data_IF_653674064536
#
_entry.id   IF_653674064536
#
_cell.length_a   1.000
_cell.length_b   1.000
_cell.length_c   1.000
_cell.angle_alpha   90.00
_cell.angle_beta   90.00
_cell.angle_gamma   90.00
#
_symmetry.space_group_name_H-M   'P 1'
#
loop_
_entity.id
_entity.type
_entity.pdbx_description
1 polymer ?
#
# COMPACT_ATOMS: atom_id res chain seq x y z
N UNK A 1 -38.74 10.65 14.98
CA UNK A 1 -37.46 9.63 14.87
C UNK A 1 -36.96 9.21 13.57
N UNK A 2 -35.95 10.10 12.40
CA UNK A 2 -35.53 9.48 11.25
C UNK A 2 -34.50 8.38 11.70
N UNK A 3 -34.64 6.93 11.53
CA UNK A 3 -33.81 6.05 11.42
C UNK A 3 -32.83 6.09 10.22
N UNK A 4 -31.80 6.48 10.93
CA UNK A 4 -30.43 6.09 9.99
C UNK A 4 -30.50 5.26 8.75
N UNK A 5 -30.74 5.45 7.66
CA UNK A 5 -30.73 4.11 6.94
C UNK A 5 -29.25 3.94 6.56
N UNK A 6 -29.06 3.05 7.64
CA UNK A 6 -27.39 2.00 7.49
C UNK A 6 -27.01 1.50 5.77
N UNK A 7 -25.47 2.44 6.40
CA UNK A 7 -24.95 2.28 4.68
C UNK A 7 -25.55 1.11 4.03
N UNK A 8 -25.60 0.97 3.08
CA UNK A 8 -26.19 -0.41 2.24
C UNK A 8 -24.60 -0.59 1.48
N UNK A 9 -23.70 -0.13 1.92
CA UNK A 9 -22.39 -0.42 1.14
C UNK A 9 -21.00 -0.70 2.34
N UNK A 10 -20.92 -1.97 2.65
CA UNK A 10 -19.87 -2.29 3.54
C UNK A 10 -18.81 -2.37 2.51
N UNK A 11 -17.79 -2.13 2.99
CA UNK A 11 -17.12 -0.92 4.29
C UNK A 11 -17.62 0.33 3.63
N UNK A 12 -17.34 1.72 4.61
CA UNK A 12 -17.83 2.79 4.28
C UNK A 12 -16.30 3.16 4.31
N UNK A 13 -17.28 4.19 2.95
CA UNK A 13 -15.28 5.48 2.42
C UNK A 13 -15.78 6.59 2.44
N UNK A 14 -16.89 7.24 3.81
CA UNK A 14 -16.91 8.60 4.46
C UNK A 14 -15.79 9.72 4.85
N UNK A 15 -14.23 8.60 5.15
CA UNK A 15 -13.58 8.67 5.49
C UNK A 15 -12.09 9.00 4.39
N UNK A 16 -12.63 8.76 3.37
CA UNK A 16 -11.89 9.52 1.94
C UNK A 16 -12.22 10.74 1.26
N UNK A 17 -11.87 11.97 2.54
CA UNK A 17 -12.89 13.28 2.23
C UNK A 17 -10.85 14.18 2.27
N UNK A 18 -11.40 15.39 2.23
CA UNK A 18 -10.58 16.36 1.73
C UNK A 18 -9.61 16.67 2.89
N UNK A 19 -10.13 16.66 4.24
CA UNK A 19 -8.53 15.75 5.03
C UNK A 19 -7.60 14.98 4.87
N UNK A 20 -8.07 13.43 4.44
CA UNK A 20 -8.06 12.23 3.95
C UNK A 20 -6.75 12.71 3.10
N UNK A 21 -7.43 13.58 2.13
CA UNK A 21 -6.36 13.83 0.97
C UNK A 21 -5.13 14.74 1.66
N UNK A 22 -5.74 15.64 2.06
CA UNK A 22 -5.06 16.64 2.78
C UNK A 22 -3.33 15.75 4.00
N UNK A 23 -3.89 15.06 4.57
CA UNK A 23 -2.82 14.00 5.46
C UNK A 23 -2.44 12.98 4.45
N UNK A 24 -2.66 12.32 3.43
CA UNK A 24 -1.97 11.51 2.54
C UNK A 24 -0.97 12.43 1.72
N UNK A 25 -1.04 13.74 1.30
CA UNK A 25 0.33 14.51 1.16
C UNK A 25 0.95 14.78 1.52
N UNK A 26 0.78 15.17 3.07
CA UNK A 26 1.65 15.29 3.91
C UNK A 26 2.73 14.00 4.44
N UNK A 27 1.89 12.64 4.24
CA UNK A 27 2.33 11.55 4.64
C UNK A 27 3.05 11.66 3.19
N UNK A 28 3.20 11.55 2.40
CA UNK A 28 3.77 11.39 1.00
C UNK A 28 5.49 12.15 1.12
N UNK A 29 4.98 13.25 1.46
CA UNK A 29 6.23 14.21 1.71
C UNK A 29 6.98 13.61 2.76
N UNK A 30 6.62 13.06 3.83
CA UNK A 30 7.50 12.64 4.90
C UNK A 30 7.89 11.69 4.47
N UNK A 31 7.21 10.80 3.89
CA UNK A 31 8.36 9.76 3.50
C UNK A 31 9.34 9.90 2.52
N UNK A 32 9.67 11.22 1.42
CA UNK A 32 10.54 11.45 0.71
C UNK A 32 11.35 11.91 1.69
N UNK A 33 11.36 12.43 2.85
CA UNK A 33 12.01 13.00 4.14
C UNK A 33 12.87 11.83 4.90
N UNK A 34 12.94 10.65 4.78
CA UNK A 34 13.02 9.64 5.30
C UNK A 34 14.20 9.46 6.30
N UNK A 35 15.35 9.84 5.67
CA UNK A 35 16.67 10.00 5.60
C UNK A 35 16.79 10.94 6.92
N UNK A 36 16.03 12.42 6.94
CA UNK A 36 16.04 13.45 8.10
C UNK A 36 14.57 12.95 9.25
N UNK A 37 14.27 12.01 8.79
CA UNK A 37 13.06 11.50 10.03
C UNK A 37 13.64 10.26 10.62
N UNK A 38 14.81 9.52 10.05
CA UNK A 38 14.82 8.05 10.62
C UNK A 38 16.73 8.57 11.79
N UNK A 39 16.49 9.28 12.35
CA UNK A 39 17.90 10.20 13.31
C UNK A 39 17.95 8.96 14.59
N UNK A 40 17.21 8.54 15.23
CA UNK A 40 17.28 7.75 15.94
C UNK A 40 16.97 6.11 15.76
N UNK A 41 17.71 5.14 16.53
CA UNK A 41 17.08 3.88 16.57
C UNK A 41 15.76 3.74 16.92
N UNK A 42 14.85 2.89 16.55
CA UNK A 42 13.66 1.97 16.60
C UNK A 42 14.39 1.19 18.23
N UNK A 43 12.43 1.24 18.93
CA UNK A 43 12.90 -0.20 19.92
C UNK A 43 12.70 -1.38 19.17
N UNK A 44 13.92 -2.69 19.44
CA UNK A 44 14.07 -3.72 18.79
C UNK A 44 12.53 -4.41 18.77
N UNK A 45 11.35 -4.62 19.55
CA UNK A 45 10.11 -4.86 19.70
C UNK A 45 9.28 -4.20 18.56
N UNK A 46 9.33 -3.12 18.16
CA UNK A 46 8.75 -2.59 17.22
C UNK A 46 9.19 -2.44 16.15
N UNK A 47 10.61 -2.49 15.79
CA UNK A 47 11.07 -2.76 14.34
C UNK A 47 11.39 -4.16 13.94
N UNK A 48 10.86 -4.94 14.51
CA UNK A 48 10.68 -6.45 14.47
C UNK A 48 9.33 -6.87 14.19
N UNK A 49 8.63 -6.12 15.07
CA UNK A 49 6.88 -6.46 14.15
C UNK A 49 6.73 -5.70 13.49
N UNK A 50 7.30 -4.85 12.99
CA UNK A 50 7.05 -3.83 11.51
C UNK A 50 7.95 -4.81 10.18
N UNK A 51 9.43 -4.94 10.62
CA UNK A 51 9.57 -6.25 9.75
C UNK A 51 9.14 -7.15 9.39
N UNK A 52 8.39 -7.77 10.34
CA UNK A 52 7.60 -9.45 10.23
C UNK A 52 6.50 -8.40 9.31
N UNK A 53 5.33 -7.54 9.89
CA UNK A 53 4.76 -7.35 9.14
C UNK A 53 4.40 -7.18 7.53
N UNK A 54 5.78 -6.18 7.04
CA UNK A 54 6.06 -5.63 5.82
C UNK A 54 6.62 -6.99 5.14
N UNK A 55 7.14 -7.99 5.28
CA UNK A 55 7.66 -9.21 4.97
C UNK A 55 6.58 -10.11 5.07
N UNK A 56 5.97 -10.51 5.75
CA UNK A 56 4.34 -11.25 5.55
C UNK A 56 3.73 -10.63 4.96
N UNK A 57 3.59 -9.21 4.40
CA UNK A 57 2.78 -8.43 3.65
C UNK A 57 3.30 -9.29 1.96
N UNK A 58 4.50 -8.77 1.59
CA UNK A 58 4.98 -8.85 0.17
C UNK A 58 5.00 -10.56 0.29
N UNK A 59 5.09 -11.55 1.01
CA UNK A 59 5.18 -12.89 0.91
C UNK A 59 3.59 -13.43 0.54
N UNK A 60 2.52 -12.93 1.11
CA UNK A 60 1.04 -13.28 0.68
C UNK A 60 0.75 -12.41 -0.54
N UNK A 61 1.14 -11.45 -1.04
CA UNK A 61 1.61 -11.29 -2.36
C UNK A 61 2.09 -11.84 -3.54
N UNK A 62 3.15 -12.47 -2.93
CA UNK A 62 3.84 -13.48 -4.05
C UNK A 62 3.00 -14.79 -4.18
N UNK A 63 2.40 -15.08 -2.96
CA UNK A 63 1.76 -16.42 -2.83
C UNK A 63 0.28 -16.21 -3.53
N UNK A 64 -0.07 -15.01 -3.73
CA UNK A 64 -1.69 -14.78 -4.52
C UNK A 64 -2.28 -15.40 -3.02
N UNK A 65 -2.12 -14.65 -2.15
CA UNK A 65 -3.31 -14.73 -0.85
C UNK A 65 -4.17 -13.73 -0.50
N UNK A 66 -4.51 -13.21 -1.45
CA UNK A 66 -5.10 -12.44 -1.15
C UNK A 66 -6.18 -11.84 -0.11
N UNK A 67 -7.12 -12.64 -0.06
CA UNK A 67 -7.83 -12.67 1.45
C UNK A 67 -7.53 -12.43 2.60
N UNK A 68 -6.11 -12.83 2.30
CA UNK A 68 -5.05 -13.00 3.95
C UNK A 68 -4.56 -11.69 3.84
N UNK A 69 -3.57 -10.97 3.05
CA UNK A 69 -3.15 -9.89 2.18
C UNK A 69 -4.13 -8.61 2.98
N UNK A 70 -5.40 -8.91 2.42
CA UNK A 70 -6.03 -7.82 2.66
C UNK A 70 -6.86 -7.37 4.49
N UNK A 71 -6.47 -8.60 4.84
CA UNK A 71 -6.76 -8.81 6.47
C UNK A 71 -5.69 -7.99 6.96
N UNK A 72 -4.46 -7.51 6.74
CA UNK A 72 -3.60 -6.99 7.00
C UNK A 72 -3.58 -5.22 6.82
N UNK A 73 -4.67 -5.03 6.00
CA UNK A 73 -5.33 -3.65 5.90
C UNK A 73 -5.88 -3.13 7.31
N UNK A 74 -6.03 -1.56 7.29
CA UNK A 74 -7.01 -0.84 8.19
C UNK A 74 -8.21 -1.07 7.51
N UNK A 75 -9.60 -0.91 7.88
CA UNK A 75 -10.66 -0.15 7.53
C UNK A 75 -10.82 0.62 6.89
N UNK A 76 -9.97 1.99 7.49
CA UNK A 76 -9.84 3.10 6.97
C UNK A 76 -8.41 3.12 6.12
N UNK A 77 -8.19 2.30 4.97
CA UNK A 77 -7.20 2.80 4.25
C UNK A 77 -6.99 2.98 3.03
N UNK A 78 -5.64 3.34 2.55
CA UNK A 78 -5.49 3.65 0.70
C UNK A 78 -4.19 2.74 0.47
N UNK A 79 -4.51 2.59 -0.36
CA UNK A 79 -3.44 1.65 -1.84
C UNK A 79 -3.26 2.64 -2.74
N UNK A 80 -2.25 3.08 -2.66
CA UNK A 80 -2.15 4.61 -3.85
C UNK A 80 -0.29 4.34 -4.75
N UNK A 81 -0.46 4.54 -6.08
CA UNK A 81 0.35 4.35 -7.07
C UNK A 81 0.22 5.58 -7.77
N UNK A 82 1.25 6.67 -7.51
CA UNK A 82 0.91 7.70 -7.90
C UNK A 82 1.72 7.92 -9.85
N UNK A 83 1.74 8.85 -10.38
CA UNK A 83 1.89 8.58 -11.83
C UNK A 83 3.23 10.01 -11.96
N UNK A 84 3.44 10.49 -10.95
CA UNK A 84 4.57 11.44 -11.03
C UNK A 84 5.27 11.01 -9.63
N UNK A 85 6.95 11.56 -10.04
CA UNK A 85 7.88 11.28 -8.99
C UNK A 85 7.83 12.03 -7.76
N UNK A 86 7.06 13.05 -7.91
CA UNK A 86 6.83 14.03 -6.78
C UNK A 86 5.37 13.37 -6.49
N UNK A 87 4.64 12.53 -6.37
CA UNK A 87 3.41 12.03 -5.72
C UNK A 87 2.58 13.02 -5.38
N UNK A 88 1.66 13.94 -6.60
CA UNK A 88 1.15 14.71 -6.20
C UNK A 88 -0.34 14.31 -6.06
N UNK A 89 -0.94 15.98 -5.54
CA UNK A 89 -2.06 15.48 -5.19
C UNK A 89 -3.09 14.99 -6.03
N UNK A 90 -3.49 13.17 -5.59
CA UNK A 90 -4.58 12.73 -6.15
C UNK A 90 -5.93 13.38 -6.39
N UNK A 91 -6.42 14.41 -6.07
CA UNK A 91 -7.53 15.04 -6.09
C UNK A 91 -7.51 15.95 -7.90
N UNK A 92 -5.93 16.14 -7.60
CA UNK A 92 -5.68 17.49 -8.85
C UNK A 92 -5.03 16.64 -10.04
N UNK A 93 -4.09 15.50 -9.90
CA UNK A 93 -3.43 14.53 -10.66
C UNK A 93 -3.77 13.10 -11.17
N UNK A 94 -3.64 12.50 -12.12
CA UNK A 94 -4.29 11.02 -12.57
C UNK A 94 -2.89 10.18 -11.92
N UNK A 95 -3.58 9.29 -11.10
CA UNK A 95 -2.59 8.09 -10.11
C UNK A 95 -2.81 6.91 -11.23
N UNK A 96 -1.67 6.43 -10.93
CA UNK A 96 -1.84 5.09 -11.71
C UNK A 96 -2.84 4.22 -11.11
N UNK A 97 -2.49 4.12 -9.52
CA UNK A 97 -3.78 2.76 -8.98
C UNK A 97 -4.22 4.14 -7.91
N UNK A 98 -5.33 4.04 -7.38
CA UNK A 98 -5.93 4.32 -5.76
C UNK A 98 -7.14 4.03 -5.59
N UNK A 99 -6.93 3.10 -4.27
CA UNK A 99 -7.89 2.04 -4.12
C UNK A 99 -8.10 2.66 -2.57
N UNK A 100 -9.40 2.36 -1.81
CA UNK A 100 -10.02 2.65 -0.60
C UNK A 100 -9.92 1.24 -0.46
N UNK A 101 -10.40 0.95 1.01
CA UNK A 101 -10.98 -0.39 1.52
C UNK A 101 -12.12 -1.14 0.58
N UNK A 102 -12.90 -0.55 0.20
CA UNK A 102 -13.65 -0.91 -0.86
C UNK A 102 -13.59 -1.54 -2.13
N UNK A 103 -12.22 -0.95 -2.93
CA UNK A 103 -11.86 -1.06 -3.66
C UNK A 103 -10.84 -2.10 -3.96
N UNK A 104 -10.10 -1.83 -2.54
CA UNK A 104 -9.18 -3.09 -2.48
C UNK A 104 -10.42 -4.28 -2.43
N UNK A 105 -11.64 -4.62 -1.84
CA UNK A 105 -12.15 -5.85 -1.82
C UNK A 105 -12.84 -6.06 -2.93
N UNK A 106 -12.72 -5.32 -3.90
CA UNK A 106 -13.15 -5.52 -5.11
C UNK A 106 -12.42 -6.44 -5.92
N UNK A 107 -11.00 -5.52 -5.93
CA UNK A 107 -9.90 -6.18 -6.73
C UNK A 107 -9.75 -7.22 -6.15
N UNK A 108 -9.75 -7.63 -4.86
CA UNK A 108 -9.10 -9.34 -4.49
C UNK A 108 -10.71 -9.99 -5.23
N UNK A 109 -11.74 -9.64 -4.79
CA UNK A 109 -12.84 -11.05 -5.31
C UNK A 109 -12.59 -10.76 -6.39
N UNK A 110 -12.21 -9.58 -7.52
CA UNK A 110 -12.19 -10.13 -8.78
C UNK A 110 -10.91 -11.00 -9.26
N UNK A 111 -9.81 -10.94 -8.50
CA UNK A 111 -8.92 -11.71 -8.99
C UNK A 111 -9.43 -13.45 -8.65
N UNK A 112 -9.58 -13.54 -7.30
CA UNK A 112 -10.11 -15.10 -7.06
C UNK A 112 -11.70 -15.38 -8.09
N UNK A 113 -12.05 -14.60 -8.73
CA UNK A 113 -13.39 -15.11 -9.66
C UNK A 113 -12.50 -16.16 -10.84
N UNK A 114 -11.02 -16.10 -11.12
CA UNK A 114 -11.01 -16.78 -12.54
C UNK A 114 -11.18 -16.63 -13.62
N UNK A 115 -11.68 -15.31 -13.66
CA UNK A 115 -12.53 -14.69 -15.20
C UNK A 115 -11.72 -13.31 -15.04
N UNK A 116 -10.74 -13.30 -14.30
CA UNK A 116 -9.37 -11.88 -14.42
C UNK A 116 -8.81 -12.23 -15.86
N UNK A 117 -9.50 -11.82 -17.02
CA UNK A 117 -8.63 -12.51 -18.14
C UNK A 117 -7.04 -11.72 -18.36
N UNK A 118 -6.81 -10.51 -17.86
CA UNK A 118 -5.89 -9.70 -17.69
C UNK A 118 -4.71 -10.43 -16.63
N UNK A 119 -5.08 -11.79 -15.97
CA UNK A 119 -4.53 -12.72 -15.18
C UNK A 119 -4.35 -14.38 -15.65
N UNK A 120 -4.54 -13.94 -16.51
CA UNK A 120 -4.75 -15.64 -17.50
C UNK A 120 -3.59 -15.31 -18.80
N UNK A 121 -2.71 -16.22 -18.19
CA UNK A 121 -2.10 -16.99 -17.47
C UNK A 121 -1.96 -15.83 -15.65
N UNK A 122 -1.76 -16.26 -14.95
CA UNK A 122 -1.80 -15.90 -13.54
C UNK A 122 -0.20 -14.85 -13.43
N UNK A 123 0.18 -13.30 -13.25
CA UNK A 123 1.66 -13.41 -13.26
C UNK A 123 1.80 -13.88 -12.01
N UNK A 124 3.29 -14.32 -12.11
CA UNK A 124 4.32 -15.08 -10.42
C UNK A 124 5.05 -13.77 -10.62
N UNK A 125 5.15 -13.87 -9.25
CA UNK A 125 6.27 -12.55 -8.28
C UNK A 125 6.44 -13.00 -7.79
N UNK A 126 7.91 -12.21 -7.66
CA UNK A 126 9.07 -12.20 -6.54
C UNK A 126 9.43 -11.28 -5.85
N UNK A 127 9.24 -10.72 -4.82
CA UNK A 127 9.27 -9.07 -4.46
C UNK A 127 10.52 -9.09 -2.92
N UNK A 128 11.47 -7.96 -3.10
CA UNK A 128 12.87 -7.67 -2.59
C UNK A 128 12.36 -6.38 -2.36
N UNK A 129 12.64 -6.55 -0.82
CA UNK A 129 12.15 -5.01 0.00
C UNK A 129 13.75 -5.22 0.62
N UNK A 130 14.26 -3.67 0.59
CA UNK A 130 15.38 -3.70 1.36
C UNK A 130 15.55 -1.80 1.91
N UNK A 131 16.74 -2.05 2.92
CA UNK A 131 16.64 -0.67 3.33
C UNK A 131 15.58 -0.09 3.98
N UNK A 132 15.16 -0.99 4.84
CA UNK A 132 13.66 -0.56 6.02
C UNK A 132 14.60 0.71 6.63
N UNK A 133 13.71 2.19 6.61
CA UNK A 133 13.84 3.18 7.34
C UNK A 133 12.39 3.21 7.99
N UNK A 134 12.52 3.41 9.49
CA UNK A 134 11.45 2.79 10.49
C UNK A 134 11.55 4.29 11.12
N UNK A 135 10.50 4.86 11.44
CA UNK A 135 10.49 5.80 12.21
C UNK A 135 8.89 6.43 12.70
N UNK A 136 8.59 7.35 14.08
CA UNK A 136 7.35 7.44 14.36
C UNK A 136 6.64 9.03 13.94
N UNK A 137 5.04 8.59 13.40
CA UNK A 137 4.65 9.35 13.09
C UNK A 137 4.52 10.76 13.97
N UNK A 138 5.06 12.56 13.69
CA UNK A 138 5.13 13.50 14.61
C UNK A 138 3.67 13.31 15.41
N UNK A 139 3.86 13.29 16.61
CA UNK A 139 2.08 13.96 17.59
C UNK A 139 1.49 12.38 17.70
N UNK A 140 2.12 11.48 17.12
CA UNK A 140 1.41 9.97 17.68
C UNK A 140 2.58 9.02 17.84
N UNK A 141 1.77 8.26 19.07
CA UNK A 141 2.65 7.19 19.08
C UNK A 141 2.05 5.50 19.13
N UNK A 142 1.10 5.67 18.75
CA UNK A 142 0.62 4.47 17.81
C UNK A 142 0.90 4.46 16.38
N UNK A 143 1.14 5.00 15.73
CA UNK A 143 1.69 5.55 14.00
C UNK A 143 3.20 5.51 13.60
N UNK A 144 3.45 4.92 13.19
CA UNK A 144 4.54 4.34 12.24
C UNK A 144 4.35 4.28 11.29
N UNK A 145 6.13 5.33 10.36
CA UNK A 145 6.23 5.55 9.37
C UNK A 145 7.13 4.76 8.55
N UNK A 146 7.18 3.82 7.65
CA UNK A 146 8.04 2.94 6.87
C UNK A 146 8.26 3.30 5.22
N UNK A 147 9.93 3.33 5.19
CA UNK A 147 10.10 3.37 4.06
C UNK A 147 10.82 2.14 3.31
N UNK A 148 11.02 1.69 1.97
CA UNK A 148 11.86 0.72 1.92
C UNK A 148 12.14 1.09 0.21
N UNK A 149 13.21 0.40 -0.18
CA UNK A 149 13.68 0.67 -1.62
C UNK A 149 12.45 -0.96 -1.82
N UNK A 150 12.41 -1.20 -3.13
CA UNK A 150 11.79 -3.10 -3.55
C UNK A 150 12.51 -2.74 -5.53
N UNK A 151 12.64 -4.65 -5.49
CA UNK A 151 11.98 -5.14 -6.99
C UNK A 151 12.08 -5.97 -6.44
N UNK A 152 10.66 -5.65 -7.97
CA UNK A 152 10.06 -7.44 -7.79
C UNK A 152 10.35 -7.66 -9.70
N UNK A 153 10.46 -8.95 -9.55
CA UNK A 153 10.50 -9.46 -11.07
C UNK A 153 8.41 -10.03 -10.97
N UNK A 154 8.71 -9.90 -12.27
CA UNK A 154 7.24 -10.66 -12.80
C UNK A 154 7.20 -11.38 -13.84
N UNK A 155 6.77 -12.49 -13.69
CA UNK A 155 6.77 -13.26 -15.08
C UNK A 155 5.54 -13.70 -15.54
N UNK A 156 5.04 -13.75 -16.60
CA UNK A 156 3.53 -13.96 -17.17
C UNK A 156 3.69 -13.93 -18.35
N UNK A 157 3.35 -15.35 -18.60
CA UNK A 157 3.23 -16.08 -20.48
C UNK A 157 4.86 -15.99 -20.50
N UNK A 158 5.32 -15.24 -21.73
CA UNK A 158 6.67 -15.30 -21.82
C UNK A 158 7.63 -13.92 -21.48
N UNK A 159 7.23 -13.32 -20.76
CA UNK A 159 7.72 -11.71 -20.28
C UNK A 159 8.07 -12.29 -19.13
N UNK A 160 9.41 -11.69 -18.96
CA UNK A 160 9.80 -11.53 -17.55
C UNK A 160 10.23 -9.85 -17.61
N UNK A 161 9.53 -8.78 -16.72
CA UNK A 161 9.93 -7.43 -16.55
C UNK A 161 10.34 -7.75 -14.92
N UNK A 162 10.95 -6.62 -14.47
CA UNK A 162 11.37 -5.49 -13.50
C UNK A 162 10.43 -4.37 -13.41
N UNK A 163 10.06 -4.47 -12.14
CA UNK A 163 9.46 -3.04 -11.08
C UNK A 163 10.21 -2.90 -10.21
N UNK A 164 10.70 -1.75 -9.83
CA UNK A 164 11.47 -1.43 -8.92
C UNK A 164 11.01 0.12 -8.71
N UNK A 165 11.21 0.65 -7.18
CA UNK A 165 11.08 1.98 -6.98
C UNK A 165 11.46 1.57 -5.11
N UNK A 166 10.36 2.45 -4.83
CA UNK A 166 10.28 2.40 -3.10
C UNK A 166 8.80 2.31 -2.47
N UNK A 167 8.57 1.46 -1.39
CA UNK A 167 7.25 1.78 -1.17
C UNK A 167 7.70 2.95 0.32
N UNK A 168 6.03 3.08 0.70
CA UNK A 168 6.10 4.19 1.94
C UNK A 168 4.75 3.36 2.91
N UNK A 169 4.95 3.25 4.25
CA UNK A 169 3.91 2.55 4.47
C UNK A 169 3.55 3.36 5.94
N UNK A 170 2.42 3.93 6.02
CA UNK A 170 1.63 4.31 7.14
C UNK A 170 1.22 3.14 8.12
N UNK A 171 1.76 2.94 9.37
CA UNK A 171 1.65 1.56 10.15
C UNK A 171 0.62 2.15 11.44
N UNK A 172 -0.35 1.86 11.71
CA UNK A 172 -0.99 1.77 12.87
C UNK A 172 -0.93 0.06 14.00
N UNK A 173 -0.59 0.89 15.30
CA UNK A 173 -0.43 -0.15 16.44
C UNK A 173 -1.74 -0.26 17.16
N UNK A 174 -2.82 -1.28 17.09
CA UNK A 174 -3.34 -1.61 17.54
C UNK A 174 -3.43 -2.29 19.01
N UNK A 175 -2.59 -2.34 20.34
CA UNK A 175 -2.45 -2.97 21.03
C UNK A 175 -1.46 -4.01 20.77
N UNK A 176 -2.04 -5.34 20.43
CA UNK A 176 -1.25 -6.25 19.56
C UNK A 176 -1.13 -6.41 18.28
N UNK A 177 -1.50 -6.14 17.69
CA UNK A 177 -1.85 -5.73 16.47
C UNK A 177 -1.16 -4.71 15.56
N UNK A 178 -1.30 -5.56 14.26
CA UNK A 178 -0.43 -4.08 13.35
C UNK A 178 -1.53 -4.14 11.90
N UNK A 179 -1.83 -2.58 11.38
CA UNK A 179 -2.54 -2.38 10.36
C UNK A 179 -1.87 -1.44 9.46
N UNK A 180 -2.18 -1.70 8.03
CA UNK A 180 -1.46 -1.24 7.09
C UNK A 180 -2.45 -0.10 7.21
N UNK A 181 -2.47 0.99 7.46
CA UNK A 181 -3.48 2.35 6.98
C UNK A 181 -3.25 2.88 5.24
N UNK A 182 -1.65 3.26 4.84
CA UNK A 182 -1.08 3.48 3.94
C UNK A 182 -0.17 2.77 3.26
N UNK A 183 -0.43 1.73 1.82
CA UNK A 183 0.63 1.47 1.32
C UNK A 183 0.93 2.41 -0.10
N UNK A 184 2.17 3.56 0.12
CA UNK A 184 2.23 4.35 -1.31
C UNK A 184 3.13 3.41 -2.50
N UNK A 185 3.24 3.18 -3.83
CA UNK A 185 4.16 2.71 -4.04
C UNK A 185 4.42 3.78 -5.33
N UNK A 186 5.99 3.97 -5.20
CA UNK A 186 6.65 4.88 -6.39
C UNK A 186 7.31 4.59 -7.33
N UNK A 187 7.05 4.06 -8.18
CA UNK A 187 7.40 3.28 -9.13
C UNK A 187 8.54 4.25 -9.81
N UNK A 188 10.07 3.85 -10.55
CA UNK A 188 11.32 4.67 -10.41
C UNK A 188 10.62 4.92 -11.95
N UNK A 189 9.88 4.66 -12.68
CA UNK A 189 9.60 5.21 -14.57
C UNK A 189 8.18 4.82 -14.35
N UNK A 190 7.06 5.71 -13.02
CA UNK A 190 6.05 6.10 -13.03
C UNK A 190 5.40 6.93 -14.42
N UNK A 191 6.32 7.81 -14.90
CA UNK A 191 5.66 8.85 -16.07
C UNK A 191 6.13 7.65 -17.87
N UNK A 192 6.68 6.73 -17.43
CA UNK A 192 6.42 5.66 -18.61
C UNK A 192 5.27 4.75 -18.79
N UNK A 193 5.03 3.83 -19.89
CA UNK A 193 4.28 3.10 -20.10
C UNK A 193 4.31 1.53 -19.22
N UNK A 194 3.15 1.76 -18.56
CA UNK A 194 3.05 0.37 -17.06
C UNK A 194 3.10 -0.76 -17.80
N UNK A 195 2.45 -0.96 -18.80
CA UNK A 195 1.93 -2.24 -19.20
C UNK A 195 0.77 -2.78 -17.94
N UNK A 196 1.43 -4.29 -17.86
CA UNK A 196 -0.32 -5.00 -17.22
C UNK A 196 -0.32 -4.81 -15.48
N UNK A 197 -0.77 -3.72 -15.04
CA UNK A 197 -0.76 -3.46 -13.31
C UNK A 197 -1.85 -3.82 -12.88
N UNK A 198 -2.63 -5.90 -13.37
CA UNK A 198 -3.72 -6.07 -13.17
C UNK A 198 -3.36 -6.75 -11.62
N UNK A 199 -2.52 -7.07 -10.99
CA UNK A 199 -1.88 -7.79 -10.02
C UNK A 199 -1.87 -6.63 -8.35
N UNK A 200 -1.41 -6.82 -7.24
CA UNK A 200 -0.89 -5.90 -6.85
C UNK A 200 0.89 -5.77 -6.60
N UNK A 201 1.51 -4.47 -6.58
CA UNK A 201 2.22 -4.17 -6.20
C UNK A 201 2.69 -3.97 -5.27
#
# INVERSE_FOLDING_TARGET
>A
MIQEARMKYEPDSSYVNQRFYDWLVELSTDFRHSTDRCTAPVDIDTERAIMHLVSRECRLLDDQHFDRWLTLYDDHCAYWIPAERDAADPRKKVTLEFHDRRRLIDRVARLGTGLAYSQWPVSRTSRICGALEIWPAPGQTDEWRVRCNFMMAEHQTDHLRTLAGWYGFALRRYQNDWKIVVKQVNLLNCDAPQGNNSFFL
#
